data_IF_867422542224
#
_entry.id   IF_867422542224
#
_cell.length_a   1.000
_cell.length_b   1.000
_cell.length_c   1.000
_cell.angle_alpha   90.00
_cell.angle_beta   90.00
_cell.angle_gamma   90.00
#
_symmetry.space_group_name_H-M   'P 1'
#
loop_
_entity.id
_entity.type
_entity.pdbx_description
1 polymer ?
#
# COMPACT_ATOMS: atom_id res chain seq x y z
N UNK A 1 4.08 -1.60 2.52
CA UNK A 1 2.72 -2.33 2.79
C UNK A 1 2.94 -2.31 4.48
N UNK A 2 2.37 -1.09 5.42
CA UNK A 2 2.16 -1.14 6.46
C UNK A 2 1.34 -2.51 7.12
N UNK A 3 1.30 -3.37 8.14
CA UNK A 3 -0.07 -4.18 8.76
C UNK A 3 -1.39 -3.69 8.71
N UNK A 4 -1.38 -2.25 8.45
CA UNK A 4 -2.88 -1.33 8.29
C UNK A 4 -3.47 -2.03 7.21
N UNK A 5 -2.75 -1.88 6.30
CA UNK A 5 -3.70 -2.49 4.90
C UNK A 5 -3.58 -4.13 4.80
N UNK A 6 -3.38 -5.19 5.59
CA UNK A 6 -3.62 -6.04 5.15
C UNK A 6 -4.84 -6.41 6.32
N UNK A 7 -5.11 -5.76 7.26
CA UNK A 7 -5.97 -5.55 8.01
C UNK A 7 -7.00 -5.54 7.24
N UNK A 8 -7.28 -4.43 6.68
CA UNK A 8 -8.51 -4.12 5.64
C UNK A 8 -8.37 -4.58 4.50
N UNK A 9 -8.08 -6.30 4.38
CA UNK A 9 -8.03 -6.92 3.58
C UNK A 9 -9.18 -8.39 4.24
N UNK A 10 -9.51 -8.44 5.48
CA UNK A 10 -9.95 -9.75 5.96
C UNK A 10 -11.41 -8.65 6.02
N UNK A 11 -12.61 -9.11 6.01
CA UNK A 11 -14.17 -8.56 5.97
C UNK A 11 -14.32 -9.38 6.76
N UNK A 12 -13.64 -8.85 7.93
CA UNK A 12 -14.48 -9.20 9.17
C UNK A 12 -15.63 -8.64 9.74
N UNK A 13 -16.47 -7.89 9.17
CA UNK A 13 -17.81 -7.11 9.32
C UNK A 13 -18.64 -8.37 8.38
N UNK A 14 -18.47 -8.86 7.86
CA UNK A 14 -18.99 -10.34 7.04
C UNK A 14 -18.51 -11.58 7.66
N UNK A 15 -17.85 -11.67 9.03
CA UNK A 15 -17.65 -12.99 9.87
C UNK A 15 -18.79 -13.77 9.89
N UNK A 16 -18.61 -14.93 10.05
CA UNK A 16 -19.98 -15.90 10.10
C UNK A 16 -19.19 -17.03 10.98
N UNK A 17 -20.43 -17.89 11.93
CA UNK A 17 -19.70 -18.87 12.47
C UNK A 17 -19.94 -20.27 12.16
N UNK A 18 -19.00 -21.03 12.95
CA UNK A 18 -19.01 -22.44 12.21
C UNK A 18 -20.40 -23.21 12.22
N UNK A 19 -20.69 -23.65 10.93
CA UNK A 19 -22.14 -24.05 10.27
C UNK A 19 -22.84 -23.24 9.44
N UNK A 20 -22.53 -21.71 9.79
CA UNK A 20 -23.14 -21.10 9.29
C UNK A 20 -22.96 -21.03 7.39
N UNK A 21 -24.35 -20.74 6.88
CA UNK A 21 -23.78 -20.34 5.24
C UNK A 21 -23.93 -18.80 5.36
N UNK A 22 -22.61 -18.18 4.26
CA UNK A 22 -22.82 -17.05 4.10
C UNK A 22 -22.23 -16.54 2.77
N UNK A 23 -23.07 -15.85 1.61
CA UNK A 23 -23.27 -15.81 0.42
C UNK A 23 -22.03 -14.77 0.24
N UNK A 24 -20.90 -15.01 -0.77
CA UNK A 24 -19.90 -13.65 -1.27
C UNK A 24 -20.04 -13.86 -2.83
N UNK A 25 -19.35 -12.70 -3.26
CA UNK A 25 -19.45 -12.43 -4.81
C UNK A 25 -17.42 -12.46 -4.99
N UNK A 26 -17.16 -13.65 -6.05
CA UNK A 26 -16.00 -14.05 -6.52
C UNK A 26 -15.69 -13.91 -7.67
N UNK A 27 -14.41 -13.45 -8.08
CA UNK A 27 -14.63 -12.63 -9.50
C UNK A 27 -13.26 -13.85 -10.22
N UNK A 28 -13.58 -13.93 -11.20
CA UNK A 28 -13.25 -15.36 -12.10
C UNK A 28 -11.52 -14.32 -11.94
N UNK A 29 -10.20 -15.21 -11.97
CA UNK A 29 -8.99 -15.39 -11.92
C UNK A 29 -8.45 -14.39 -10.46
N UNK A 30 -9.45 -14.03 -9.56
CA UNK A 30 -8.88 -13.34 -8.36
C UNK A 30 -8.75 -14.59 -7.37
N UNK A 31 -7.94 -14.71 -6.69
CA UNK A 31 -8.05 -15.36 -5.26
C UNK A 31 -8.15 -14.81 -4.32
N UNK A 32 -9.23 -15.79 -3.47
CA UNK A 32 -9.36 -14.90 -2.29
C UNK A 32 -8.89 -16.09 -1.11
N UNK A 33 -8.67 -15.82 0.12
CA UNK A 33 -8.58 -16.46 1.06
C UNK A 33 -9.73 -16.55 2.51
N UNK A 34 -9.44 -17.89 3.03
CA UNK A 34 -10.64 -17.99 3.62
C UNK A 34 -9.78 -17.89 5.38
N UNK A 35 -10.27 -17.42 6.09
CA UNK A 35 -9.92 -17.35 7.01
C UNK A 35 -10.20 -17.83 8.61
N UNK A 36 -10.13 -18.14 9.74
CA UNK A 36 -10.33 -18.60 10.39
C UNK A 36 -10.12 -18.12 12.03
N UNK A 37 -10.73 -17.95 12.82
CA UNK A 37 -10.41 -17.34 14.22
C UNK A 37 -10.85 -18.72 15.20
N UNK A 38 -10.30 -18.99 16.06
CA UNK A 38 -10.39 -20.11 16.75
C UNK A 38 -9.62 -19.98 18.00
N UNK A 39 -9.83 -20.64 19.29
CA UNK A 39 -9.04 -20.94 20.48
C UNK A 39 -7.66 -21.63 20.06
N UNK A 40 -7.31 -22.58 19.20
CA UNK A 40 -6.39 -23.56 18.82
C UNK A 40 -5.83 -24.20 17.55
N UNK A 41 -5.26 -25.34 17.13
CA UNK A 41 -5.53 -25.94 15.83
C UNK A 41 -6.72 -27.11 16.22
N UNK A 42 -7.54 -26.95 14.81
CA UNK A 42 -8.45 -27.69 15.13
C UNK A 42 -8.76 -28.17 13.50
N UNK A 43 -9.45 -29.26 12.80
CA UNK A 43 -9.56 -29.10 11.80
C UNK A 43 -11.20 -28.42 11.16
N UNK A 44 -10.44 -27.94 9.92
CA UNK A 44 -11.57 -27.23 9.28
C UNK A 44 -11.77 -27.65 7.99
N UNK A 45 -13.38 -27.77 7.32
CA UNK A 45 -13.69 -27.71 6.62
C UNK A 45 -14.35 -26.71 5.56
N UNK A 46 -14.47 -26.57 4.47
CA UNK A 46 -14.85 -25.57 4.55
C UNK A 46 -15.80 -25.98 2.81
N UNK A 47 -17.16 -25.99 2.62
CA UNK A 47 -17.72 -26.28 0.97
C UNK A 47 -18.46 -24.91 0.46
N UNK A 48 -18.15 -24.93 -0.47
CA UNK A 48 -18.58 -24.22 -1.58
C UNK A 48 -19.54 -24.37 -2.82
N UNK A 49 -21.17 -24.65 -2.74
CA UNK A 49 -21.78 -25.42 -4.03
C UNK A 49 -21.52 -24.55 -5.18
N UNK A 50 -21.62 -25.34 -5.95
CA UNK A 50 -21.69 -24.86 -7.66
C UNK A 50 -20.40 -24.36 -8.28
N UNK A 51 -19.05 -24.30 -7.27
CA UNK A 51 -17.55 -24.29 -7.56
C UNK A 51 -17.14 -25.59 -8.13
N UNK A 52 -15.95 -25.53 -9.40
CA UNK A 52 -15.15 -26.56 -9.57
C UNK A 52 -14.37 -26.74 -9.02
N UNK A 53 -14.38 -27.88 -8.99
CA UNK A 53 -13.17 -29.42 -8.25
C UNK A 53 -11.91 -28.61 -8.11
N UNK A 54 -10.94 -28.36 -7.37
CA UNK A 54 -9.75 -27.95 -7.36
C UNK A 54 -9.97 -26.35 -7.05
N UNK A 55 -11.06 -25.89 -7.24
CA UNK A 55 -10.96 -24.21 -6.90
C UNK A 55 -10.58 -23.76 -5.37
N UNK A 56 -11.11 -25.00 -4.66
CA UNK A 56 -10.24 -24.30 -3.23
C UNK A 56 -9.38 -25.11 -3.02
N UNK A 57 -8.33 -24.66 -2.36
CA UNK A 57 -6.77 -25.22 -2.48
C UNK A 57 -6.14 -25.04 -1.17
N UNK A 58 -5.44 -25.73 -0.64
CA UNK A 58 -4.72 -25.40 0.77
C UNK A 58 -3.58 -24.36 0.52
N UNK A 59 -3.06 -23.53 1.82
CA UNK A 59 -2.38 -22.56 1.05
C UNK A 59 -0.71 -23.62 1.55
N UNK A 60 0.19 -23.01 0.65
CA UNK A 60 1.53 -23.30 0.71
C UNK A 60 1.82 -23.26 1.70
N UNK A 61 1.63 -21.95 2.89
CA UNK A 61 2.39 -21.56 4.06
C UNK A 61 1.08 -21.10 5.01
N UNK A 62 1.59 -21.20 5.80
CA UNK A 62 0.42 -20.55 7.20
C UNK A 62 0.95 -19.28 7.24
N UNK A 63 -0.25 -18.55 7.29
CA UNK A 63 -0.34 -16.99 7.50
C UNK A 63 -1.28 -16.57 8.59
N UNK A 64 -0.57 -15.69 9.36
CA UNK A 64 -1.63 -15.23 10.99
C UNK A 64 -1.59 -14.01 10.84
N UNK A 65 -2.36 -13.58 11.32
CA UNK A 65 -3.06 -11.91 11.36
C UNK A 65 -3.47 -11.17 11.94
N UNK A 66 -3.40 -10.79 13.35
CA UNK A 66 -4.36 -9.92 14.22
C UNK A 66 -5.34 -9.12 13.96
N UNK A 67 -6.87 -8.75 14.16
CA UNK A 67 -7.21 -8.04 13.85
C UNK A 67 -8.24 -7.80 14.69
N UNK A 68 -8.36 -6.37 15.38
CA UNK A 68 -8.95 -6.06 16.53
C UNK A 68 -8.31 -7.19 17.75
N UNK A 69 -9.27 -8.01 18.31
CA UNK A 69 -8.59 -8.41 19.25
C UNK A 69 -8.57 -10.32 19.04
N UNK A 70 -8.86 -10.57 18.08
CA UNK A 70 -8.96 -11.93 17.22
C UNK A 70 -7.84 -11.84 16.37
N UNK A 71 -7.21 -13.45 16.44
CA UNK A 71 -6.09 -13.46 15.29
C UNK A 71 -7.13 -14.28 14.33
N UNK A 72 -6.85 -14.09 12.87
CA UNK A 72 -6.97 -15.07 11.78
C UNK A 72 -5.80 -15.51 11.13
N UNK A 73 -6.49 -16.93 10.82
CA UNK A 73 -5.26 -17.81 9.70
C UNK A 73 -5.89 -18.04 9.01
N UNK A 74 -4.81 -18.04 7.46
CA UNK A 74 -5.73 -18.39 6.31
C UNK A 74 -5.51 -20.15 6.54
N UNK A 75 -6.53 -20.75 6.12
CA UNK A 75 -6.97 -22.40 6.25
C UNK A 75 -7.06 -22.49 4.40
N UNK A 76 -7.58 -22.02 3.97
CA UNK A 76 -7.96 -21.90 2.18
C UNK A 76 -7.81 -21.23 1.37
N UNK A 77 -7.39 -21.18 0.20
CA UNK A 77 -7.45 -20.17 -0.87
C UNK A 77 -8.13 -20.60 -1.89
N UNK A 78 -9.32 -19.39 -2.56
CA UNK A 78 -10.35 -19.98 -3.65
C UNK A 78 -10.02 -19.44 -4.47
N UNK A 79 -9.92 -20.25 -5.87
CA UNK A 79 -9.81 -19.34 -7.19
C UNK A 79 -10.81 -19.78 -8.23
N UNK A 80 -12.28 -18.54 -8.45
CA UNK A 80 -13.02 -19.13 -8.97
C UNK A 80 -12.41 -19.38 -10.46
N UNK A 81 -12.97 -20.17 -11.56
CA UNK A 81 -13.08 -20.46 -12.55
C UNK A 81 -14.12 -19.61 -13.17
N UNK A 82 -15.45 -18.89 -12.33
CA UNK A 82 -16.36 -18.00 -12.75
C UNK A 82 -16.99 -16.77 -12.09
N UNK A 83 -16.75 -15.93 -12.29
CA UNK A 83 -17.47 -14.82 -11.64
C UNK A 83 -18.79 -15.22 -11.26
N UNK A 84 -19.37 -14.31 -10.00
CA UNK A 84 -20.38 -14.65 -9.44
C UNK A 84 -20.90 -14.80 -7.67
N UNK A 85 -22.28 -14.95 -7.45
CA UNK A 85 -21.91 -15.24 -6.41
C UNK A 85 -22.13 -16.55 -5.64
N UNK A 86 -21.48 -16.88 -4.90
CA UNK A 86 -21.59 -17.83 -4.05
C UNK A 86 -21.74 -18.45 -2.94
N UNK A 87 -22.31 -19.62 -2.45
CA UNK A 87 -22.46 -19.73 -0.92
C UNK A 87 -21.59 -20.86 -0.34
N UNK A 88 -20.54 -19.99 0.90
CA UNK A 88 -19.46 -20.20 1.52
C UNK A 88 -20.53 -20.77 3.30
N UNK A 89 -19.98 -22.38 3.27
CA UNK A 89 -20.17 -22.74 4.53
C UNK A 89 -19.13 -23.34 4.95
N UNK A 90 -18.48 -23.02 6.68
CA UNK A 90 -17.18 -23.47 6.65
C UNK A 90 -17.75 -23.89 8.19
N UNK A 91 -16.65 -25.71 8.42
CA UNK A 91 -17.08 -25.68 9.93
C UNK A 91 -15.75 -26.46 10.52
N UNK A 92 -16.01 -26.53 11.60
CA UNK A 92 -14.55 -26.32 12.83
C UNK A 92 -14.91 -26.94 13.48
N UNK A 93 -14.10 -28.57 14.27
CA UNK A 93 -13.81 -28.97 15.34
C UNK A 93 -14.23 -27.94 17.03
N UNK A 94 -13.85 -26.98 16.54
CA UNK A 94 -13.17 -26.08 17.98
C UNK A 94 -14.85 -24.64 17.68
N UNK A 95 -15.25 -23.87 18.27
CA UNK A 95 -15.87 -22.86 18.29
C UNK A 95 -14.63 -21.70 17.45
N UNK A 96 -15.56 -21.60 15.72
CA UNK A 96 -15.12 -20.82 15.37
C UNK A 96 -15.82 -19.67 14.70
N UNK A 97 -14.69 -18.78 14.43
CA UNK A 97 -15.60 -17.73 13.14
C UNK A 97 -14.42 -17.74 12.08
N UNK A 98 -15.30 -17.54 10.90
CA UNK A 98 -14.38 -17.56 9.70
C UNK A 98 -14.78 -16.13 8.69
N UNK A 99 -13.83 -15.93 8.20
CA UNK A 99 -14.04 -14.28 7.31
C UNK A 99 -13.54 -14.80 5.73
N UNK A 100 -13.91 -13.84 4.90
CA UNK A 100 -13.29 -13.88 3.49
C UNK A 100 -12.36 -12.83 3.59
N UNK A 101 -11.06 -13.10 2.80
CA UNK A 101 -10.26 -12.13 2.61
C UNK A 101 -9.60 -12.17 1.33
N UNK A 102 -8.82 -10.81 0.90
CA UNK A 102 -7.43 -11.16 -0.36
C UNK A 102 -6.60 -12.07 -0.18
N UNK A 103 -5.76 -12.55 -1.34
CA UNK A 103 -4.70 -13.35 -0.82
C UNK A 103 -3.65 -12.15 -0.75
N UNK A 104 -2.72 -12.48 0.58
CA UNK A 104 -1.49 -11.60 0.75
C UNK A 104 -0.60 -11.80 -0.11
N UNK A 105 -0.63 -10.74 -1.29
CA UNK A 105 0.80 -10.55 -2.39
C UNK A 105 1.86 -10.31 -1.82
N UNK A 106 2.91 -11.27 -1.29
CA UNK A 106 3.84 -10.80 -1.03
C UNK A 106 5.01 -9.40 -1.65
N UNK A 107 5.02 -10.27 -3.23
CA UNK A 107 5.68 -10.12 -3.85
C UNK A 107 5.32 -8.46 -4.75
N UNK A 108 3.76 -7.61 -4.89
CA UNK A 108 3.71 -7.18 -5.37
C UNK A 108 4.20 -5.61 -4.96
N UNK A 109 4.40 -5.29 -3.47
CA UNK A 109 4.70 -4.21 -2.63
C UNK A 109 6.28 -3.76 -3.06
N UNK A 110 7.20 -4.39 -3.51
CA UNK A 110 8.42 -3.91 -3.98
C UNK A 110 8.65 -2.82 -4.88
N UNK A 111 7.28 -3.48 -6.09
CA UNK A 111 7.55 -2.14 -7.01
C UNK A 111 6.55 -1.15 -6.99
N UNK A 112 5.71 -1.03 -5.86
CA UNK A 112 5.17 0.17 -5.79
C UNK A 112 5.74 1.25 -4.52
N UNK A 113 6.64 0.49 -3.92
CA UNK A 113 7.45 1.19 -2.69
C UNK A 113 8.75 2.09 -3.64
N UNK A 114 9.47 1.37 -4.42
CA UNK A 114 10.37 1.79 -5.13
C UNK A 114 10.03 2.86 -6.35
N UNK A 115 8.17 2.96 -6.82
CA UNK A 115 7.89 4.32 -7.43
C UNK A 115 7.77 5.27 -6.52
N UNK A 116 7.12 4.86 -5.59
CA UNK A 116 6.78 6.14 -4.34
C UNK A 116 8.03 6.74 -3.99
N UNK A 117 9.04 6.32 -3.65
CA UNK A 117 10.83 6.44 -3.32
C UNK A 117 11.06 7.29 -4.69
N UNK A 118 10.76 6.40 -5.51
CA UNK A 118 11.38 7.53 -7.25
C UNK A 118 10.97 8.60 -6.98
N UNK A 119 9.53 8.69 -6.95
CA UNK A 119 8.53 9.82 -6.88
C UNK A 119 8.92 11.25 -6.49
N UNK A 120 9.32 10.94 -4.87
CA UNK A 120 9.77 11.88 -3.53
C UNK A 120 10.62 11.70 -3.68
N UNK A 121 12.03 11.47 -4.20
CA UNK A 121 13.41 11.77 -4.98
C UNK A 121 13.28 12.72 -5.92
N UNK A 122 11.90 12.47 -6.75
CA UNK A 122 11.96 13.51 -8.15
C UNK A 122 11.94 14.48 -7.52
N UNK A 123 10.43 14.67 -6.61
CA UNK A 123 9.72 15.55 -6.42
C UNK A 123 10.87 16.75 -5.42
N UNK A 124 11.43 15.85 -4.65
CA UNK A 124 12.50 16.81 -3.56
C UNK A 124 13.97 17.47 -4.89
N UNK A 125 14.04 16.52 -5.53
CA UNK A 125 15.05 17.39 -6.61
C UNK A 125 14.42 18.53 -7.37
N UNK A 126 13.37 18.55 -8.16
CA UNK A 126 12.64 19.61 -8.29
C UNK A 126 12.81 20.65 -7.55
N UNK A 127 12.11 20.95 -6.50
CA UNK A 127 11.59 21.32 -5.35
C UNK A 127 13.44 22.09 -5.35
N UNK A 128 14.75 21.58 -4.76
CA UNK A 128 15.68 21.86 -4.57
C UNK A 128 16.74 22.97 -5.85
N UNK A 129 15.79 22.56 -7.19
CA UNK A 129 16.63 23.23 -8.60
C UNK A 129 15.64 23.85 -8.29
N UNK A 130 14.10 24.48 -8.70
CA UNK A 130 13.36 25.24 -8.31
C UNK A 130 14.05 26.59 -7.20
N UNK A 131 14.40 26.46 -6.09
CA UNK A 131 14.96 27.04 -5.00
C UNK A 131 15.91 27.73 -5.39
N UNK A 132 17.25 26.49 -5.81
CA UNK A 132 18.65 27.41 -6.53
C UNK A 132 18.59 28.36 -7.39
N UNK A 133 17.45 28.02 -8.59
CA UNK A 133 17.56 28.91 -9.61
C UNK A 133 16.59 30.20 -9.38
N UNK A 134 15.86 29.91 -8.25
CA UNK A 134 14.99 31.19 -7.59
C UNK A 134 16.17 32.22 -7.14
N UNK A 135 17.06 31.44 -6.17
CA UNK A 135 17.98 32.06 -5.36
C UNK A 135 19.19 32.61 -6.27
N UNK A 136 19.33 32.11 -7.18
CA UNK A 136 20.57 32.60 -8.05
C UNK A 136 19.82 33.80 -8.93
N UNK A 137 18.63 33.50 -9.11
CA UNK A 137 17.97 34.91 -10.41
C UNK A 137 17.62 35.65 -9.18
N UNK A 138 17.60 36.00 -8.07
CA UNK A 138 17.02 36.75 -6.80
C UNK A 138 18.38 37.63 -6.67
N UNK A 139 19.48 36.85 -6.58
CA UNK A 139 20.80 37.99 -6.14
C UNK A 139 21.37 38.31 -6.99
N UNK A 140 21.38 37.96 -8.55
CA UNK A 140 21.44 38.67 -9.86
C UNK A 140 20.52 40.14 -10.09
N UNK A 141 19.11 39.85 -9.69
CA UNK A 141 18.41 41.19 -10.01
C UNK A 141 19.20 41.98 -8.38
N UNK A 142 19.06 41.28 -7.38
CA UNK A 142 19.43 42.57 -6.64
C UNK A 142 20.77 43.16 -6.63
N UNK A 143 22.23 42.51 -7.08
CA UNK A 143 23.09 42.72 -7.48
C UNK A 143 23.04 43.78 -8.57
N UNK A 144 21.96 44.38 -9.61
CA UNK A 144 21.44 44.78 -10.71
C UNK A 144 21.08 45.95 -10.13
N UNK A 145 20.39 45.43 -9.23
CA UNK A 145 19.87 47.20 -8.12
C UNK A 145 20.72 47.77 -7.21
N UNK A 146 21.73 47.15 -6.55
CA UNK A 146 23.23 47.88 -6.31
C UNK A 146 24.27 48.62 -6.91
N UNK A 147 23.93 47.53 -8.52
CA UNK A 147 25.13 48.26 -9.02
C UNK A 147 24.51 49.51 -9.85
N UNK A 148 23.01 49.96 -9.91
CA UNK A 148 22.65 50.78 -10.56
C UNK A 148 22.39 52.31 -9.55
N UNK A 149 22.25 51.49 -8.26
CA UNK A 149 22.30 52.72 -6.76
C UNK A 149 24.21 52.98 -6.71
N UNK A 150 24.77 52.54 -7.27
CA UNK A 150 26.87 52.69 -6.73
C UNK A 150 26.53 54.10 -7.72
N UNK A 151 27.36 55.08 -6.87
CA UNK A 151 27.98 56.47 -6.98
C UNK A 151 28.77 56.12 -8.12
N UNK A 152 28.88 56.78 -9.33
CA UNK A 152 29.32 56.79 -10.17
C UNK A 152 31.14 57.20 -9.89
N UNK A 153 32.03 56.40 -10.22
CA UNK A 153 33.63 56.54 -9.82
C UNK A 153 33.95 57.94 -9.72
N UNK A 154 34.37 58.65 -9.04
CA UNK A 154 34.66 60.08 -8.91
C UNK A 154 36.53 59.72 -9.35
N UNK A 155 36.56 59.79 -10.80
CA UNK A 155 37.88 60.26 -11.44
C UNK A 155 38.09 61.86 -11.36
N UNK A 156 38.69 62.13 -10.21
CA UNK A 156 39.48 63.60 -10.56
C UNK A 156 40.29 63.43 -11.14
N UNK A 157 40.56 64.84 -11.79
CA UNK A 157 41.52 65.15 -12.95
C UNK A 157 42.95 64.81 -12.28
N UNK A 158 43.73 64.54 -13.42
CA UNK A 158 44.88 63.78 -13.04
C UNK A 158 45.86 65.37 -12.56
N UNK A 159 47.16 65.38 -11.17
CA UNK A 159 47.57 66.51 -11.18
C UNK A 159 48.40 66.57 -11.53
N UNK A 160 48.38 68.01 -12.16
CA UNK A 160 49.44 68.74 -13.14
C UNK A 160 50.55 68.98 -12.52
N UNK A 161 51.89 68.94 -13.59
CA UNK A 161 52.97 68.81 -12.83
C UNK A 161 53.46 70.33 -12.63
N UNK A 162 53.78 70.71 -11.38
CA UNK A 162 54.86 71.53 -10.82
C UNK A 162 55.86 71.88 -11.35
N UNK A 163 56.08 73.02 -11.88
CA UNK A 163 58.00 73.70 -12.31
C UNK A 163 58.20 73.92 -11.19
#
# INVERSE_FOLDING_TARGET
MTVKNAVDSIDTARSFSSGDAQTFGFVQGKTKAIYVSQPGKGQVDCRIPGMQSGAVTQPDRTFRITVGSRTWERVFEVKPGRSGDYTLTCTSELPAEFALGDKPRVGAAIGSIAAGVGCFLAAFAAAVTIVVVTAVRRSRHRRRLTAALAPPPQWGPPPGPLY
#
